data_IF_418128490983
#
_entry.id   IF_418128490983
#
_cell.length_a   1.000
_cell.length_b   1.000
_cell.length_c   1.000
_cell.angle_alpha   90.00
_cell.angle_beta   90.00
_cell.angle_gamma   90.00
#
_symmetry.space_group_name_H-M   'P 1'
#
loop_
_entity.id
_entity.type
_entity.pdbx_description
1 polymer ?
#
# COMPACT_ATOMS: atom_id res chain seq x y z
N UNK A 1 29.09 -28.93 -33.45
CA UNK A 1 29.76 -27.59 -34.53
C UNK A 1 30.71 -27.79 -34.60
N UNK A 2 31.24 -28.04 -36.18
CA UNK A 2 32.44 -28.25 -36.60
C UNK A 2 33.95 -26.68 -36.44
N UNK A 3 35.01 -26.76 -36.13
CA UNK A 3 35.51 -25.68 -36.23
C UNK A 3 35.63 -24.94 -37.37
N UNK A 4 34.90 -25.77 -38.69
CA UNK A 4 35.25 -24.70 -39.96
C UNK A 4 33.81 -24.24 -39.58
N UNK A 5 32.98 -24.76 -39.36
CA UNK A 5 31.71 -23.90 -39.54
C UNK A 5 31.47 -22.36 -38.81
N UNK A 6 32.56 -22.29 -37.65
CA UNK A 6 32.60 -21.53 -37.03
C UNK A 6 33.64 -19.89 -38.04
N UNK A 7 34.72 -20.28 -38.53
CA UNK A 7 35.81 -20.23 -39.12
C UNK A 7 34.84 -19.56 -40.47
N UNK A 8 34.39 -20.14 -41.16
CA UNK A 8 33.30 -19.62 -42.47
C UNK A 8 32.37 -18.48 -41.71
N UNK A 9 31.94 -18.51 -40.79
CA UNK A 9 31.03 -17.52 -40.54
C UNK A 9 31.23 -16.32 -40.29
N UNK A 10 32.63 -15.97 -39.56
CA UNK A 10 33.47 -14.70 -38.85
C UNK A 10 34.57 -14.31 -40.42
N UNK A 11 34.54 -15.01 -41.02
CA UNK A 11 34.99 -14.51 -42.39
C UNK A 11 34.39 -13.53 -43.71
N UNK A 12 33.23 -13.63 -43.09
CA UNK A 12 32.17 -12.71 -43.53
C UNK A 12 31.96 -11.59 -42.73
N UNK A 13 32.19 -11.20 -41.57
CA UNK A 13 32.29 -10.31 -40.75
C UNK A 13 32.91 -8.83 -41.04
N UNK A 14 32.39 -7.96 -41.74
CA UNK A 14 32.88 -7.01 -42.32
C UNK A 14 33.35 -6.07 -41.11
N UNK A 15 34.37 -5.40 -40.83
CA UNK A 15 34.92 -4.75 -40.08
C UNK A 15 34.66 -3.62 -40.40
N UNK A 16 34.44 -2.69 -39.09
CA UNK A 16 33.68 -0.99 -39.93
C UNK A 16 35.05 -0.26 -40.39
N UNK A 17 35.01 0.03 -41.30
CA UNK A 17 36.08 0.57 -42.39
C UNK A 17 35.96 2.36 -41.49
N UNK A 18 34.82 3.07 -41.30
CA UNK A 18 34.53 4.57 -41.21
C UNK A 18 34.55 4.58 -39.79
N UNK A 19 34.65 6.05 -38.98
CA UNK A 19 34.62 6.34 -38.08
C UNK A 19 32.47 6.69 -37.50
N UNK A 20 31.90 6.45 -38.18
CA UNK A 20 31.10 6.55 -38.46
C UNK A 20 30.47 5.12 -38.76
N UNK A 21 31.13 3.86 -38.96
CA UNK A 21 30.50 2.80 -38.94
C UNK A 21 30.97 2.46 -37.60
N UNK A 22 31.95 2.36 -36.60
CA UNK A 22 32.17 2.44 -35.43
C UNK A 22 30.99 2.57 -34.78
N UNK A 23 30.97 3.95 -34.89
CA UNK A 23 29.77 4.49 -33.61
C UNK A 23 27.97 3.83 -34.07
N UNK A 24 28.34 3.66 -35.36
CA UNK A 24 26.86 3.04 -35.37
C UNK A 24 26.61 1.52 -34.90
N UNK A 25 27.58 1.05 -35.31
CA UNK A 25 27.70 -0.44 -34.15
C UNK A 25 27.76 -0.17 -32.85
N UNK A 26 28.16 0.95 -32.06
CA UNK A 26 28.22 0.65 -31.28
C UNK A 26 27.62 1.02 -30.33
N UNK A 27 26.36 2.38 -31.07
CA UNK A 27 25.03 2.39 -30.74
C UNK A 27 24.34 1.01 -30.67
N UNK A 28 24.15 0.47 -32.13
CA UNK A 28 23.87 -0.78 -32.10
C UNK A 28 23.77 -2.06 -31.23
N UNK A 29 24.66 -1.86 -30.69
CA UNK A 29 25.36 -2.97 -29.65
C UNK A 29 24.76 -2.69 -28.62
N UNK A 30 24.90 -1.54 -28.08
CA UNK A 30 24.58 -0.53 -26.65
C UNK A 30 22.58 -1.10 -27.08
N UNK A 31 22.05 -0.52 -27.74
CA UNK A 31 20.65 -0.64 -27.99
C UNK A 31 20.42 -2.30 -27.89
N UNK A 32 21.00 -2.94 -28.50
CA UNK A 32 20.29 -4.00 -28.09
C UNK A 32 20.66 -4.61 -26.87
N UNK A 33 21.91 -4.46 -26.32
CA UNK A 33 22.36 -5.15 -24.91
C UNK A 33 21.56 -4.60 -23.61
N UNK A 34 21.40 -3.03 -23.99
CA UNK A 34 20.22 -2.24 -23.40
C UNK A 34 18.59 -2.65 -23.69
N UNK A 35 17.96 -3.29 -24.42
CA UNK A 35 17.23 -3.63 -25.47
C UNK A 35 16.78 -4.85 -24.08
N UNK A 36 17.88 -6.14 -24.28
CA UNK A 36 17.84 -7.72 -24.04
C UNK A 36 17.49 -7.59 -22.08
N UNK A 37 18.46 -5.95 -21.36
CA UNK A 37 17.99 -5.89 -20.28
C UNK A 37 17.01 -5.02 -19.44
N UNK A 38 17.00 -4.01 -20.40
CA UNK A 38 15.74 -3.40 -20.05
C UNK A 38 13.98 -4.22 -20.36
N UNK A 39 13.85 -4.79 -21.63
CA UNK A 39 12.48 -4.90 -21.73
C UNK A 39 12.35 -6.28 -20.76
N UNK A 40 12.65 -7.01 -20.33
CA UNK A 40 12.58 -8.44 -18.94
C UNK A 40 12.33 -7.59 -18.21
N UNK A 41 13.04 -6.95 -17.31
CA UNK A 41 12.64 -5.88 -16.57
C UNK A 41 11.71 -5.17 -16.35
N UNK A 42 11.50 -4.21 -17.65
CA UNK A 42 10.09 -3.70 -17.35
C UNK A 42 8.62 -4.58 -17.90
N UNK A 43 9.25 -5.82 -18.18
CA UNK A 43 8.10 -6.71 -18.15
C UNK A 43 7.07 -7.46 -17.36
N UNK A 44 8.70 -7.55 -16.31
CA UNK A 44 8.14 -8.00 -15.45
C UNK A 44 7.28 -7.01 -14.19
N UNK A 45 8.02 -5.97 -13.97
CA UNK A 45 7.61 -4.89 -13.52
C UNK A 45 6.35 -4.38 -14.09
N UNK A 46 5.83 -4.60 -14.90
CA UNK A 46 4.25 -4.49 -15.69
C UNK A 46 3.40 -5.26 -14.92
N UNK A 47 4.23 -6.72 -15.37
CA UNK A 47 3.26 -8.01 -15.11
C UNK A 47 2.87 -8.01 -13.61
N UNK A 48 3.76 -7.45 -12.68
CA UNK A 48 3.44 -6.78 -10.92
C UNK A 48 2.75 -5.75 -10.81
N UNK A 49 2.60 -4.80 -11.51
CA UNK A 49 1.53 -3.93 -11.49
C UNK A 49 0.40 -4.57 -12.15
N UNK A 50 0.14 -5.05 -13.04
CA UNK A 50 -1.22 -5.63 -13.78
C UNK A 50 -1.54 -6.69 -12.52
N UNK A 51 -0.71 -7.50 -11.51
CA UNK A 51 -1.40 -8.72 -10.66
C UNK A 51 -2.15 -7.77 -9.12
N UNK A 52 -1.86 -6.34 -9.69
CA UNK A 52 -2.52 -5.63 -8.24
C UNK A 52 -3.67 -5.66 -8.50
N UNK A 53 -4.37 -5.83 -9.44
CA UNK A 53 -6.09 -5.51 -10.33
C UNK A 53 -6.22 -4.05 -10.08
N UNK A 54 -7.20 -3.75 -10.17
CA UNK A 54 -7.85 -1.90 -10.23
C UNK A 54 -7.39 -1.74 -9.02
N UNK A 55 -7.32 -0.03 -8.91
CA UNK A 55 -6.84 0.60 -7.47
C UNK A 55 -6.59 2.32 -7.92
N UNK A 56 -7.34 2.39 -8.10
CA UNK A 56 -7.60 3.99 -8.67
C UNK A 56 -6.85 4.74 -9.93
N UNK A 57 -6.03 4.31 -10.18
CA UNK A 57 -5.62 4.48 -11.73
C UNK A 57 -5.61 3.16 -12.63
N UNK A 58 -5.44 3.25 -13.94
CA UNK A 58 -6.26 2.18 -14.78
C UNK A 58 -4.96 1.10 -14.83
N UNK A 59 -5.67 -0.01 -14.58
CA UNK A 59 -4.82 -1.48 -14.62
C UNK A 59 -4.40 -2.08 -16.03
N UNK A 60 -3.71 -1.38 -16.83
CA UNK A 60 -3.24 -1.45 -18.07
C UNK A 60 -1.91 -0.56 -18.10
N UNK A 61 -1.40 -0.98 -19.39
CA UNK A 61 0.16 -0.48 -19.79
C UNK A 61 0.16 1.11 -19.69
N UNK A 62 -1.19 2.10 -20.14
CA UNK A 62 -0.81 3.19 -19.59
C UNK A 62 -1.34 3.66 -18.08
N UNK A 63 -1.91 2.93 -17.19
CA UNK A 63 -1.57 3.18 -15.78
C UNK A 63 -0.13 3.09 -15.27
N UNK A 64 0.30 1.56 -16.20
CA UNK A 64 1.58 1.37 -15.56
C UNK A 64 2.49 2.45 -15.37
N UNK A 65 2.71 2.98 -16.95
CA UNK A 65 3.44 3.79 -17.23
C UNK A 65 3.36 5.52 -16.73
N UNK A 66 2.12 5.36 -16.45
CA UNK A 66 1.50 6.92 -15.57
C UNK A 66 2.53 6.77 -14.26
N UNK A 67 2.25 5.79 -13.89
CA UNK A 67 2.67 5.25 -12.59
C UNK A 67 3.72 5.48 -12.60
N UNK A 68 5.01 4.45 -13.32
CA UNK A 68 6.61 4.78 -13.40
C UNK A 68 6.94 6.31 -13.33
N UNK A 69 6.52 6.41 -14.36
CA UNK A 69 6.89 7.92 -15.07
C UNK A 69 6.69 9.20 -14.62
N UNK A 70 5.52 9.72 -14.07
CA UNK A 70 4.58 10.59 -13.14
C UNK A 70 4.16 10.39 -11.35
N UNK A 71 4.15 9.70 -11.32
CA UNK A 71 3.79 9.27 -10.09
C UNK A 71 5.13 8.66 -8.55
N UNK A 72 5.84 7.83 -9.24
CA UNK A 72 6.85 7.04 -8.71
C UNK A 72 7.95 8.01 -8.45
N UNK A 73 8.39 9.06 -9.23
CA UNK A 73 9.38 10.17 -8.31
C UNK A 73 8.97 11.27 -7.53
N UNK A 74 7.27 10.87 -6.58
CA UNK A 74 7.19 11.84 -5.59
C UNK A 74 7.00 10.72 -4.28
N UNK A 75 7.29 9.28 -4.70
CA UNK A 75 7.00 8.47 -3.54
C UNK A 75 8.07 8.53 -2.57
N UNK A 76 7.84 8.19 -1.37
CA UNK A 76 8.81 8.15 0.10
C UNK A 76 9.04 6.84 0.33
N UNK A 77 9.64 6.81 1.26
CA UNK A 77 10.04 4.82 2.53
C UNK A 77 8.98 5.32 2.89
N UNK A 78 8.46 4.26 3.36
CA UNK A 78 7.23 3.80 4.34
C UNK A 78 7.34 3.52 5.78
N UNK A 79 8.58 3.19 5.97
CA UNK A 79 8.73 2.54 7.23
C UNK A 79 9.56 3.88 8.82
N UNK A 80 9.59 5.05 8.20
CA UNK A 80 9.91 5.08 9.14
C UNK A 80 8.94 5.98 9.93
N UNK A 81 9.27 5.94 11.56
CA UNK A 81 8.34 6.18 12.14
C UNK A 81 8.54 7.80 12.86
N UNK A 82 9.82 8.49 12.25
CA UNK A 82 10.42 9.82 12.71
C UNK A 82 9.44 10.89 12.69
N UNK A 83 8.61 11.03 11.21
CA UNK A 83 7.33 12.35 11.41
C UNK A 83 6.02 11.99 12.67
N UNK A 84 6.20 10.80 12.98
CA UNK A 84 5.21 10.51 14.11
C UNK A 84 5.60 11.83 15.87
N UNK A 85 7.47 10.82 15.67
CA UNK A 85 8.21 11.30 17.12
C UNK A 85 8.09 13.41 16.93
N UNK A 86 8.41 13.43 15.84
CA UNK A 86 7.93 15.42 15.76
C UNK A 86 6.67 15.81 15.91
N UNK A 87 5.99 15.17 15.54
CA UNK A 87 4.17 15.68 15.91
C UNK A 87 4.06 15.67 16.81
N UNK A 88 4.24 14.69 17.80
CA UNK A 88 4.03 13.99 19.29
C UNK A 88 5.01 15.36 20.19
N UNK A 89 5.92 15.55 19.65
CA UNK A 89 6.58 16.38 20.25
C UNK A 89 6.38 18.15 20.29
N UNK A 90 5.72 18.35 19.02
CA UNK A 90 5.20 19.61 18.91
C UNK A 90 3.54 19.42 19.12
N UNK A 91 3.28 18.68 20.04
CA UNK A 91 1.68 18.27 20.31
C UNK A 91 0.49 18.77 18.88
N UNK A 92 1.04 18.76 17.42
CA UNK A 92 0.33 18.60 16.35
C UNK A 92 -0.19 17.10 16.16
N UNK A 93 -1.41 17.13 16.64
CA UNK A 93 -2.02 15.73 16.40
C UNK A 93 -3.58 16.23 17.30
N UNK A 94 -4.32 15.62 16.87
CA UNK A 94 -5.80 15.81 17.05
C UNK A 94 -5.93 14.69 17.75
N UNK A 95 -5.22 14.20 18.87
CA UNK A 95 -4.84 13.00 19.17
C UNK A 95 -4.93 13.44 21.03
N UNK A 96 -4.68 11.55 21.29
CA UNK A 96 -4.52 12.06 23.49
C UNK A 96 -2.99 12.19 23.63
N UNK A 97 -2.08 12.77 23.04
CA UNK A 97 -0.76 12.78 22.43
C UNK A 97 -0.47 11.91 22.16
N UNK A 98 1.03 11.55 23.37
CA UNK A 98 1.95 9.83 23.41
C UNK A 98 0.48 9.06 23.56
N UNK A 99 -0.57 9.04 24.14
CA UNK A 99 -1.07 8.07 24.66
C UNK A 99 -1.88 6.91 23.13
N UNK A 100 -2.02 8.21 22.20
CA UNK A 100 -3.07 7.46 21.09
C UNK A 100 -4.48 6.80 21.92
N UNK A 101 -4.92 6.17 20.85
CA UNK A 101 -6.14 5.43 21.55
C UNK A 101 -5.97 3.51 20.87
N UNK A 102 -5.33 3.42 20.95
CA UNK A 102 -4.58 2.01 20.92
C UNK A 102 -4.98 1.68 22.53
N UNK A 103 -5.85 0.02 22.57
CA UNK A 103 -5.93 -0.36 23.87
C UNK A 103 -4.72 -1.87 24.10
N UNK A 104 -4.12 -2.12 23.16
CA UNK A 104 -3.41 -3.59 23.03
C UNK A 104 -2.53 -3.48 23.61
N UNK A 105 -2.45 -4.54 24.80
CA UNK A 105 -1.24 -4.67 25.64
C UNK A 105 0.33 -4.55 24.30
N UNK A 106 1.61 -4.26 25.01
CA UNK A 106 2.71 -4.44 24.20
C UNK A 106 2.81 -5.87 23.82
N UNK A 107 2.80 -6.48 24.35
CA UNK A 107 3.12 -8.38 24.33
C UNK A 107 1.88 -8.96 22.98
N UNK A 108 0.80 -7.99 23.04
CA UNK A 108 -0.54 -8.67 21.43
C UNK A 108 -0.33 -7.52 20.53
N UNK A 109 0.36 -5.94 21.05
CA UNK A 109 1.17 -5.69 19.87
C UNK A 109 2.16 -6.07 19.01
N UNK A 110 3.47 -7.04 20.19
CA UNK A 110 4.64 -7.04 19.38
C UNK A 110 4.24 -8.15 18.63
N UNK A 111 3.38 -9.32 18.89
CA UNK A 111 2.72 -10.90 18.37
C UNK A 111 3.02 -10.76 16.88
N UNK A 112 3.45 -9.94 16.07
CA UNK A 112 4.11 -9.96 15.06
C UNK A 112 5.76 -9.44 14.34
N UNK A 113 6.31 -9.18 15.74
CA UNK A 113 7.80 -8.23 15.58
C UNK A 113 8.40 -9.21 14.83
N UNK A 114 7.90 -10.59 15.20
CA UNK A 114 9.80 -11.50 15.00
C UNK A 114 9.73 -12.31 13.48
N UNK A 115 8.37 -11.83 13.12
CA UNK A 115 7.76 -12.85 11.59
C UNK A 115 8.90 -12.26 9.98
N UNK A 116 9.08 -11.19 10.86
CA UNK A 116 9.03 -10.28 9.54
C UNK A 116 7.95 -9.40 8.92
N UNK A 117 8.36 -8.36 8.29
CA UNK A 117 7.39 -7.70 7.61
C UNK A 117 6.97 -8.42 6.09
N UNK A 118 5.63 -7.99 5.43
CA UNK A 118 5.33 -8.71 4.44
C UNK A 118 6.07 -7.88 3.23
N UNK A 119 5.72 -8.45 2.27
CA UNK A 119 6.63 -7.54 1.19
C UNK A 119 5.17 -6.46 0.35
N UNK A 120 5.29 -5.22 0.27
CA UNK A 120 4.76 -4.18 -0.17
C UNK A 120 5.05 -4.10 -1.47
N UNK A 121 4.36 -3.99 -2.84
CA UNK A 121 4.62 -3.69 -4.55
C UNK A 121 5.37 -2.71 -4.22
N UNK A 122 6.61 -2.28 -5.26
CA UNK A 122 7.56 -1.15 -5.31
C UNK A 122 6.79 -0.01 -6.27
N UNK A 123 5.39 -0.52 -6.39
CA UNK A 123 4.62 0.91 -7.92
C UNK A 123 4.23 1.99 -6.09
N UNK A 124 4.14 2.76 -6.43
CA UNK A 124 3.66 4.10 -5.53
C UNK A 124 1.68 4.07 -5.17
N UNK A 125 1.35 3.89 -5.88
CA UNK A 125 -0.43 3.13 -7.13
C UNK A 125 -0.38 1.85 -7.30
N UNK A 126 -1.98 1.39 -7.50
CA UNK A 126 -2.01 1.34 -5.68
C UNK A 126 -1.16 0.39 -4.96
N UNK A 127 -1.44 0.95 -3.79
CA UNK A 127 -0.45 0.08 -2.81
C UNK A 127 -0.70 -1.23 -2.36
N UNK A 128 -0.56 -2.51 -2.85
CA UNK A 128 -0.47 -3.94 -2.23
C UNK A 128 0.50 -4.67 -1.76
N UNK A 129 -0.17 -5.46 -0.93
CA UNK A 129 0.48 -6.67 0.16
C UNK A 129 1.03 -7.75 -1.31
N UNK A 130 1.88 -8.29 -0.63
CA UNK A 130 2.36 -9.42 -1.97
C UNK A 130 2.81 -10.87 -1.19
N UNK A 131 2.87 -11.05 0.21
CA UNK A 131 3.45 -12.10 0.53
C UNK A 131 2.84 -11.96 1.89
N UNK A 132 2.77 -13.06 2.68
CA UNK A 132 2.22 -13.44 4.02
C UNK A 132 0.95 -13.10 3.50
N UNK A 133 0.78 -13.13 2.59
CA UNK A 133 -1.07 -13.28 2.28
C UNK A 133 -1.64 -14.76 2.49
N UNK A 134 -3.10 -15.19 3.05
CA UNK A 134 -3.40 -16.45 3.54
C UNK A 134 -3.43 -17.27 2.61
N UNK A 135 -2.73 -18.00 1.98
CA UNK A 135 -2.93 -18.93 0.50
C UNK A 135 -3.99 -20.19 1.18
N UNK A 136 -5.23 -20.40 -0.32
CA UNK A 136 -5.77 -21.19 -0.29
C UNK A 136 -4.89 -22.18 -0.03
N UNK A 137 -3.71 -22.78 0.20
CA UNK A 137 -3.40 -24.32 0.17
C UNK A 137 -2.63 -24.60 0.88
N UNK A 138 -2.00 -23.41 1.69
CA UNK A 138 -1.22 -23.63 2.87
C UNK A 138 -2.08 -23.91 3.95
N UNK A 139 -3.40 -24.00 4.30
CA UNK A 139 -4.18 -24.13 5.44
C UNK A 139 -4.88 -25.80 5.56
N UNK A 140 -4.20 -26.74 5.04
CA UNK A 140 -4.09 -28.11 4.73
C UNK A 140 -3.39 -29.17 5.92
N UNK A 141 -2.79 -28.28 7.02
CA UNK A 141 -2.22 -29.24 7.84
C UNK A 141 -2.78 -29.11 9.55
N UNK A 142 -3.62 -27.84 9.81
CA UNK A 142 -4.19 -27.07 11.09
C UNK A 142 -5.00 -27.17 11.63
N UNK A 143 -6.18 -26.38 9.93
CA UNK A 143 -7.38 -25.78 10.71
C UNK A 143 -8.05 -25.88 9.36
N UNK A 144 -9.23 -26.48 9.05
CA UNK A 144 -9.71 -25.97 7.68
C UNK A 144 -10.75 -25.03 7.28
N UNK A 145 -9.76 -23.93 6.99
CA UNK A 145 -10.62 -22.46 6.86
C UNK A 145 -10.14 -21.96 5.38
N UNK A 146 -11.07 -22.34 4.32
CA UNK A 146 -10.48 -21.85 2.87
C UNK A 146 -10.19 -20.06 3.10
N UNK A 147 -9.61 -19.74 2.20
CA UNK A 147 -8.79 -18.36 2.25
C UNK A 147 -10.15 -17.26 2.14
N UNK A 148 -11.12 -17.91 1.30
CA UNK A 148 -12.11 -17.36 1.34
C UNK A 148 -13.19 -17.38 2.34
N UNK A 149 -13.07 -18.60 3.13
CA UNK A 149 -13.99 -18.35 4.54
C UNK A 149 -13.33 -17.14 5.44
N UNK A 150 -12.02 -17.25 6.02
CA UNK A 150 -11.36 -16.69 6.32
C UNK A 150 -11.56 -15.23 5.95
N UNK A 151 -11.36 -14.78 5.06
CA UNK A 151 -11.33 -13.30 4.58
C UNK A 151 -13.05 -12.71 4.68
N UNK A 152 -14.13 -13.79 3.97
CA UNK A 152 -15.22 -13.22 4.86
C UNK A 152 -15.54 -13.30 6.09
N UNK A 153 -15.13 -13.69 7.44
CA UNK A 153 -14.69 -13.38 8.39
C UNK A 153 -14.45 -11.92 8.68
N UNK A 154 -13.37 -11.30 8.62
CA UNK A 154 -12.72 -10.29 8.35
C UNK A 154 -14.05 -8.81 7.75
N UNK A 155 -14.58 -9.45 6.47
CA UNK A 155 -15.60 -8.61 6.17
C UNK A 155 -16.91 -8.52 6.61
N UNK A 156 -17.27 -9.65 7.78
CA UNK A 156 -18.32 -9.83 8.30
C UNK A 156 -18.17 -8.56 9.55
N UNK A 157 -16.60 -8.87 9.90
CA UNK A 157 -16.59 -8.06 11.24
C UNK A 157 -16.54 -6.66 11.13
N UNK A 158 -15.42 -6.35 9.76
CA UNK A 158 -15.72 -4.57 9.36
C UNK A 158 -17.00 -4.09 9.14
N UNK A 159 -17.65 -4.95 8.87
CA UNK A 159 -19.50 -4.97 8.07
C UNK A 159 -20.41 -4.33 9.90
N UNK A 160 -20.31 -5.35 10.23
CA UNK A 160 -21.05 -5.34 11.72
C UNK A 160 -20.65 -4.22 12.94
N UNK A 161 -19.11 -3.86 12.68
CA UNK A 161 -18.58 -3.07 13.61
C UNK A 161 -18.96 -1.90 12.85
N UNK A 162 -19.22 -1.48 11.59
CA UNK A 162 -19.78 -0.14 10.72
C UNK A 162 -21.13 0.17 11.43
N UNK A 163 -22.03 -1.32 10.98
CA UNK A 163 -23.18 -0.87 11.46
C UNK A 163 -23.82 -1.00 13.11
N UNK A 164 -22.51 -1.32 14.19
CA UNK A 164 -22.92 -1.16 15.52
C UNK A 164 -22.60 0.48 15.53
N UNK A 165 -22.01 0.78 14.77
CA UNK A 165 -21.19 2.15 15.37
C UNK A 165 -21.83 3.32 14.20
N UNK A 166 -22.71 2.78 13.73
CA UNK A 166 -23.49 3.88 12.50
C UNK A 166 -24.02 5.61 13.08
N UNK A 167 -24.03 5.40 14.66
CA UNK A 167 -24.01 6.78 14.88
C UNK A 167 -22.86 7.44 14.79
N UNK A 168 -21.98 6.87 14.65
CA UNK A 168 -20.48 7.72 14.25
C UNK A 168 -19.58 7.63 12.88
N UNK A 169 -20.40 6.41 12.41
CA UNK A 169 -19.77 6.13 10.53
C UNK A 169 -20.74 5.81 9.80
N UNK A 170 -20.05 5.63 8.33
CA UNK A 170 -21.24 5.62 7.51
C UNK A 170 -20.65 4.38 6.26
N UNK A 171 -20.87 3.86 5.65
CA UNK A 171 -20.60 3.19 4.28
C UNK A 171 -20.46 3.97 3.27
N UNK A 172 -19.25 3.81 2.54
CA UNK A 172 -19.77 4.53 1.28
C UNK A 172 -18.19 4.18 0.54
N UNK A 173 -18.37 3.55 -0.73
CA UNK A 173 -17.02 3.48 -1.99
C UNK A 173 -16.03 4.59 -1.19
N UNK A 174 -14.54 3.75 -1.17
CA UNK A 174 -13.52 4.16 -0.67
C UNK A 174 -13.51 5.50 -1.73
N UNK A 175 -12.93 6.37 -1.69
CA UNK A 175 -12.14 7.68 -2.47
C UNK A 175 -11.16 7.55 -3.44
N UNK A 176 -9.61 6.65 -2.85
CA UNK A 176 -9.03 5.97 -3.28
C UNK A 176 -8.87 4.62 -4.06
N UNK A 177 -9.29 3.61 -3.48
CA UNK A 177 -9.69 2.25 -4.00
C UNK A 177 -10.99 2.23 -5.21
N UNK A 178 -11.68 3.23 -4.70
CA UNK A 178 -13.21 3.15 -5.65
C UNK A 178 -13.87 1.74 -5.91
N UNK A 179 -13.24 0.46 -5.38
CA UNK A 179 -14.14 -1.04 -5.39
C UNK A 179 -14.13 -1.25 -4.46
N UNK A 180 -13.95 -0.74 -3.03
CA UNK A 180 -14.35 -1.31 -2.16
C UNK A 180 -15.08 -0.49 -0.75
N UNK A 181 -16.10 -0.56 -0.46
CA UNK A 181 -16.93 -0.29 0.94
C UNK A 181 -15.65 0.15 1.93
N UNK A 182 -15.81 1.39 2.55
CA UNK A 182 -14.89 2.40 3.13
C UNK A 182 -16.11 3.01 4.41
N UNK A 183 -15.33 2.59 5.68
CA UNK A 183 -15.90 3.49 7.02
C UNK A 183 -15.47 5.23 6.81
N UNK A 184 -16.80 5.92 6.49
CA UNK A 184 -16.65 7.07 6.68
C UNK A 184 -17.10 7.99 7.94
N UNK A 185 -17.33 9.32 8.36
CA UNK A 185 -17.51 9.52 8.88
C UNK A 185 -19.13 9.89 9.18
N UNK A 186 -19.97 10.01 10.11
CA UNK A 186 -21.04 10.29 9.88
C UNK A 186 -21.60 11.62 9.35
N UNK A 187 -22.58 11.88 8.68
CA UNK A 187 -22.73 12.99 8.30
C UNK A 187 -23.23 14.59 9.29
N UNK A 188 -23.51 13.71 10.44
CA UNK A 188 -24.16 14.91 11.03
C UNK A 188 -22.69 15.71 12.22
N UNK A 189 -21.52 14.47 12.15
CA UNK A 189 -20.28 14.97 13.12
C UNK A 189 -19.66 16.10 12.38
N UNK A 190 -18.81 16.95 13.03
CA UNK A 190 -18.19 18.02 12.46
C UNK A 190 -17.39 17.34 12.19
N UNK A 191 -16.27 17.48 10.86
CA UNK A 191 -15.23 17.38 9.67
C UNK A 191 -14.42 18.07 10.85
N UNK A 192 -13.04 18.02 11.06
CA UNK A 192 -11.85 18.02 11.26
C UNK A 192 -10.94 18.17 10.18
N UNK A 193 -9.50 18.80 10.55
CA UNK A 193 -8.97 19.42 9.25
C UNK A 193 -8.05 18.41 8.72
N UNK A 194 -8.06 16.98 9.38
CA UNK A 194 -7.47 16.19 9.03
C UNK A 194 -8.80 15.14 8.36
N UNK A 195 -9.84 15.15 8.70
CA UNK A 195 -10.82 14.34 8.21
C UNK A 195 -10.99 14.82 6.57
N UNK A 196 -10.92 16.41 6.68
CA UNK A 196 -11.47 17.06 5.02
C UNK A 196 -10.27 16.34 4.50
N UNK A 197 -9.22 16.23 4.58
CA UNK A 197 -8.01 15.60 3.90
C UNK A 197 -8.37 14.63 2.86
N UNK A 198 -8.96 13.28 3.82
CA UNK A 198 -9.36 12.25 3.63
C UNK A 198 -10.97 12.49 3.11
N UNK A 199 -11.59 13.76 3.21
CA UNK A 199 -12.91 13.83 2.81
C UNK A 199 -14.10 12.88 3.98
N UNK A 200 -13.22 12.73 4.75
CA UNK A 200 -14.44 12.09 5.62
C UNK A 200 -13.79 10.24 5.31
N UNK A 201 -12.85 9.49 4.96
CA UNK A 201 -12.65 8.56 4.80
C UNK A 201 -12.24 8.25 6.02
N UNK A 202 -12.20 7.30 6.69
CA UNK A 202 -11.45 6.43 8.07
C UNK A 202 -10.55 5.17 7.48
N UNK A 203 -11.65 4.62 7.25
CA UNK A 203 -10.77 2.98 6.63
C UNK A 203 -11.29 2.39 5.94
N UNK A 204 -10.70 1.61 4.99
CA UNK A 204 -11.04 0.72 3.94
C UNK A 204 -10.48 -0.87 3.80
N UNK A 205 -11.11 -1.71 3.21
CA UNK A 205 -10.69 -3.19 3.36
C UNK A 205 -9.96 -2.93 1.93
N UNK A 206 -9.08 -3.43 1.27
CA UNK A 206 -8.98 -4.52 -0.38
C UNK A 206 -9.46 -5.66 -0.85
N UNK A 207 -10.77 -5.71 -0.29
CA UNK A 207 -11.35 -6.99 -0.58
C UNK A 207 -11.56 -7.39 -1.71
N UNK A 208 -11.12 -8.40 -1.99
CA UNK A 208 -11.03 -8.77 -3.54
C UNK A 208 -10.09 -9.05 -4.18
N UNK A 209 -8.94 -8.55 -3.59
CA UNK A 209 -7.50 -8.45 -3.36
C UNK A 209 -6.82 -9.08 -2.24
N UNK A 210 -5.96 -8.29 -1.54
CA UNK A 210 -4.83 -8.98 -0.65
C UNK A 210 -5.25 -8.79 0.55
N UNK A 211 -6.57 -8.48 1.08
CA UNK A 211 -6.81 -7.92 2.66
C UNK A 211 -6.33 -7.35 3.26
N UNK A 212 -5.40 -5.96 2.99
CA UNK A 212 -4.65 -5.17 3.48
C UNK A 212 -5.75 -4.28 3.46
N UNK A 213 -5.83 -3.36 4.56
CA UNK A 213 -6.58 -2.02 4.75
C UNK A 213 -5.41 -0.90 4.95
N UNK A 214 -6.08 0.26 4.30
CA UNK A 214 -5.56 1.60 4.35
C UNK A 214 -7.01 1.88 5.97
N UNK A 215 -6.02 2.81 6.51
CA UNK A 215 -6.67 3.63 7.96
C UNK A 215 -5.97 4.95 8.49
N UNK A 216 -6.77 5.78 9.02
CA UNK A 216 -6.39 6.89 9.17
C UNK A 216 -5.98 7.11 10.89
N UNK A 217 -4.59 6.85 11.41
CA UNK A 217 -4.62 6.68 12.63
C UNK A 217 -4.25 8.06 13.63
N UNK A 218 -4.40 8.07 14.91
CA UNK A 218 -3.70 9.50 16.03
C UNK A 218 -1.58 8.86 15.56
N UNK A 219 -1.22 10.20 15.80
CA UNK A 219 0.42 9.82 15.05
C UNK A 219 0.95 8.99 15.95
N UNK A 220 0.56 8.74 17.57
CA UNK A 220 0.98 7.87 18.81
C UNK A 220 0.52 6.38 18.19
N UNK A 221 -0.85 5.92 17.65
CA UNK A 221 -1.09 4.74 16.78
C UNK A 221 -0.34 4.30 15.61
N UNK A 222 -0.37 5.32 14.85
CA UNK A 222 0.56 5.22 13.85
C UNK A 222 2.25 4.52 14.16
N UNK A 223 3.04 5.19 15.00
CA UNK A 223 4.04 4.77 15.54
C UNK A 223 4.15 3.20 16.40
N UNK A 224 2.99 3.26 16.83
CA UNK A 224 3.23 1.92 17.49
C UNK A 224 2.70 0.87 16.44
N UNK A 225 2.01 1.18 15.68
CA UNK A 225 1.33 0.00 14.51
C UNK A 225 3.01 -0.57 13.87
N UNK A 226 3.21 0.84 13.17
CA UNK A 226 4.44 0.45 12.64
C UNK A 226 5.74 -0.05 13.11
N UNK A 227 5.96 0.38 14.35
CA UNK A 227 7.07 0.02 15.54
C UNK A 227 6.89 -1.70 15.41
N UNK A 228 5.80 -2.05 15.58
CA UNK A 228 5.49 -3.28 15.93
C UNK A 228 5.37 -4.71 14.87
N UNK A 229 5.26 -3.73 13.81
CA UNK A 229 5.31 -4.85 12.53
C UNK A 229 4.11 -5.37 11.98
N UNK A 230 2.92 -3.89 12.26
CA UNK A 230 1.51 -4.53 11.99
C UNK A 230 1.29 -3.64 10.49
N UNK A 231 2.04 -2.63 10.39
CA UNK A 231 1.88 -1.88 8.71
C UNK A 231 3.13 -0.78 8.39
N UNK A 232 2.77 -0.01 7.23
CA UNK A 232 3.67 1.41 6.62
C UNK A 232 2.38 2.39 6.15
N UNK A 233 3.27 3.30 6.01
CA UNK A 233 3.02 4.63 5.32
C UNK A 233 2.65 3.95 4.19
N UNK A 234 1.46 4.76 3.45
CA UNK A 234 1.17 5.39 2.54
C UNK A 234 2.27 6.16 1.49
N UNK A 235 2.97 5.19 0.62
CA UNK A 235 4.15 6.09 -0.40
C UNK A 235 3.56 7.92 -0.47
N UNK A 236 3.00 8.41 -0.56
CA UNK A 236 2.62 9.38 -0.70
C UNK A 236 2.04 10.32 0.43
N UNK A 237 2.13 9.77 1.78
CA UNK A 237 1.51 10.32 2.81
C UNK A 237 2.73 11.22 3.29
N UNK A 238 1.85 12.24 3.69
CA UNK A 238 2.78 13.81 4.06
C UNK A 238 3.96 14.49 2.91
N UNK A 239 3.16 13.85 1.75
CA UNK A 239 4.06 15.09 0.46
C UNK A 239 2.99 15.56 -0.28
N UNK A 240 3.66 16.52 -0.75
CA UNK A 240 2.50 17.50 -1.73
C UNK A 240 2.38 16.81 -3.09
N UNK A 241 2.34 15.69 -3.36
CA UNK A 241 2.23 14.61 -4.70
C UNK A 241 0.94 15.25 -4.98
N UNK A 242 -0.37 14.89 -4.40
CA UNK A 242 -1.79 15.05 -4.83
C UNK A 242 -1.87 16.30 -5.13
N UNK A 243 -1.54 17.10 -4.19
CA UNK A 243 -1.65 18.43 -4.61
C UNK A 243 -1.12 18.91 -6.29
N UNK A 244 0.53 18.45 -6.21
CA UNK A 244 1.11 18.60 -7.36
C UNK A 244 0.60 17.84 -8.86
N UNK A 245 0.27 16.53 -8.60
CA UNK A 245 -0.23 15.90 -9.43
C UNK A 245 -1.97 16.22 -10.52
N UNK A 246 -2.34 16.86 -9.24
CA UNK A 246 -3.80 17.14 -9.72
C UNK A 246 -4.13 18.38 -9.59
N UNK A 247 -2.99 18.86 -9.88
CA UNK A 247 -2.75 20.75 -10.09
C UNK A 247 -3.91 21.58 -9.30
N UNK A 248 -3.56 21.37 -7.82
CA UNK A 248 -4.48 21.47 -6.86
C UNK A 248 -5.96 21.62 -6.43
N UNK A 249 -6.40 20.05 -7.04
CA UNK A 249 -7.90 19.67 -7.34
C UNK A 249 -8.08 18.63 -6.08
N UNK A 250 -6.87 18.34 -5.95
CA UNK A 250 -7.24 16.98 -4.58
C UNK A 250 -6.47 17.52 -3.33
N UNK A 251 -6.96 17.38 -2.38
CA UNK A 251 -5.78 17.64 -1.26
C UNK A 251 -4.53 16.29 -1.30
N UNK A 252 -3.73 16.88 -0.50
CA UNK A 252 -2.83 15.45 0.05
C UNK A 252 -2.71 14.62 0.68
N UNK A 253 -2.78 13.28 0.85
CA UNK A 253 -2.59 12.33 1.93
C UNK A 253 -1.87 12.65 3.02
N UNK A 254 -2.78 12.54 4.63
CA UNK A 254 -2.10 12.90 5.63
C UNK A 254 -1.14 12.06 6.07
N UNK A 255 0.21 12.04 6.64
CA UNK A 255 1.21 11.51 7.37
C UNK A 255 0.57 10.07 8.12
N UNK A 256 -0.89 10.16 8.79
CA UNK A 256 -1.16 9.51 9.57
C UNK A 256 -2.25 8.25 8.98
N UNK A 257 -1.59 8.32 7.39
CA UNK A 257 -2.54 7.27 6.57
C UNK A 257 -1.83 6.41 6.54
N UNK A 258 -2.07 4.87 7.01
CA UNK A 258 -1.14 3.81 6.95
C UNK A 258 -1.56 2.65 6.30
N UNK A 259 -0.91 2.26 5.41
CA UNK A 259 -1.31 0.46 5.16
C UNK A 259 -1.17 -0.25 6.28
N UNK A 260 -2.10 -0.73 6.51
CA UNK A 260 -2.27 -2.38 7.66
C UNK A 260 -1.97 -3.79 7.32
N UNK A 261 -1.30 -4.53 6.86
CA UNK A 261 -0.92 -6.01 6.80
C UNK A 261 -2.02 -7.12 6.83
N UNK A 262 -2.59 -7.20 6.18
CA UNK A 262 -3.66 -8.34 5.78
C UNK A 262 -3.56 -9.07 7.66
N UNK A 263 -4.88 -9.74 7.92
CA UNK A 263 -4.61 -10.90 9.17
C UNK A 263 -4.21 -11.87 8.67
N UNK A 264 -4.18 -12.90 9.33
CA UNK A 264 -3.12 -14.48 8.83
C UNK A 264 -4.19 -15.05 9.47
N UNK A 265 -4.77 -15.18 10.85
CA UNK A 265 -5.92 -15.82 11.52
C UNK A 265 -6.35 -15.03 12.66
N UNK A 266 -7.33 -15.47 13.25
CA UNK A 266 -8.34 -15.03 13.77
C UNK A 266 -8.00 -14.03 15.33
N UNK A 267 -6.89 -14.36 15.85
CA UNK A 267 -6.26 -13.07 16.74
C UNK A 267 -5.56 -12.11 15.87
N UNK A 268 -5.44 -12.45 14.93
CA UNK A 268 -5.39 -10.92 13.71
C UNK A 268 -5.87 -10.42 13.71
N UNK A 269 -7.16 -10.70 13.53
CA UNK A 269 -8.72 -10.31 12.80
C UNK A 269 -8.73 -9.24 14.17
N UNK A 270 -8.40 -9.47 15.72
CA UNK A 270 -8.87 -8.76 16.95
C UNK A 270 -8.13 -8.31 16.78
N UNK A 271 -7.06 -7.88 16.40
CA UNK A 271 -5.97 -7.01 16.87
C UNK A 271 -5.68 -5.87 15.57
N UNK A 272 -6.30 -6.30 14.47
CA UNK A 272 -6.95 -5.70 12.80
C UNK A 272 -8.47 -4.38 13.19
N UNK A 273 -9.08 -5.52 13.89
CA UNK A 273 -10.26 -4.81 14.64
C UNK A 273 -10.25 -3.77 15.23
N UNK A 274 -9.22 -3.85 16.34
CA UNK A 274 -8.83 -2.57 17.44
C UNK A 274 -8.11 -1.74 16.77
N UNK A 275 -7.59 -1.66 15.84
CA UNK A 275 -6.71 -0.83 14.97
C UNK A 275 -7.82 -0.27 14.49
N UNK A 276 -8.51 -0.57 13.74
CA UNK A 276 -10.11 -0.11 13.07
C UNK A 276 -10.92 0.69 14.49
N UNK A 277 -11.02 0.15 15.11
CA UNK A 277 -11.42 0.85 16.46
C UNK A 277 -10.84 2.38 16.53
N UNK A 278 -9.71 2.13 17.12
CA UNK A 278 -8.49 2.89 17.24
C UNK A 278 -8.58 4.39 16.24
N UNK A 279 -8.91 3.79 15.07
CA UNK A 279 -8.90 5.11 13.66
C UNK A 279 -10.22 5.84 13.91
N UNK A 280 -11.60 4.94 13.95
CA UNK A 280 -12.78 5.67 14.38
C UNK A 280 -12.50 6.67 15.55
N UNK A 281 -12.14 6.01 16.74
CA UNK A 281 -12.07 7.01 17.81
C UNK A 281 -10.86 8.07 17.48
N UNK A 282 -10.53 8.22 17.23
CA UNK A 282 -9.10 9.13 16.40
C UNK A 282 -9.72 9.87 15.66
N UNK A 283 -10.88 9.50 14.50
CA UNK A 283 -11.14 10.41 13.12
C UNK A 283 -12.32 11.02 14.03
N UNK A 284 -13.11 10.68 14.84
CA UNK A 284 -14.47 11.16 15.13
C UNK A 284 -14.50 11.95 16.76
N UNK A 285 -13.33 12.13 17.61
CA UNK A 285 -12.81 12.10 18.34
C UNK A 285 -14.13 11.44 20.09
N UNK A 286 -14.56 10.49 19.58
CA UNK A 286 -15.52 9.94 20.18
C UNK A 286 -15.42 8.75 20.93
N UNK A 287 -15.53 7.85 22.17
CA UNK A 287 -14.54 7.42 22.70
C UNK A 287 -16.02 6.55 23.01
N UNK A 288 -17.33 6.42 22.93
CA UNK A 288 -18.68 4.92 22.92
C UNK A 288 -17.95 4.56 21.74
N UNK A 289 -17.22 4.33 20.93
CA UNK A 289 -17.10 3.28 20.16
C UNK A 289 -17.57 1.47 20.62
N UNK A 290 -18.02 0.57 20.18
CA UNK A 290 -18.91 -0.39 20.18
C UNK A 290 -18.70 -1.58 19.31
#
# INVERSE_FOLDING_TARGET
>A
MSLETLTNALQHIRLPRSQQDRLNLAVGTAAVLGSAILLPAAYRDYRLFKSYGPGGVPNNLLGWMTVRTLFQPFGREMLSTEVYLRRIDAAEGHGRGDDGYLTLSTEQLESRKNDGRPEVGPHVVPQRQLTQIPDEDVMEVRFPVSRGVFMQKLDSRFTSFGLRNHHLVKFQPSNLERHSDALFLADHLPITDLATTMQGEIAHIHSGSDYSLHVVLAPADCKKVIDAGWGQRHAFSGTSAMTFLSLGTLSDIPSEYLLIYAPRNDAEIEIVMEIISAAVKFMTGREDVR
#
